data_IF_078186380744
#
_entry.id   IF_078186380744
#
_cell.length_a   1.000
_cell.length_b   1.000
_cell.length_c   1.000
_cell.angle_alpha   90.00
_cell.angle_beta   90.00
_cell.angle_gamma   90.00
#
_symmetry.space_group_name_H-M   'P 1'
#
loop_
_entity.id
_entity.type
_entity.pdbx_description
1 polymer ?
#
# COMPACT_ATOMS: atom_id res chain seq x y z
N UNK A 1 -53.18 -7.29 -24.58
CA UNK A 1 -53.40 -6.80 -23.75
C UNK A 1 -52.21 -6.36 -23.16
N UNK A 2 -51.90 -4.83 -24.36
CA UNK A 2 -50.45 -3.74 -24.07
C UNK A 2 -50.89 -2.68 -23.25
N UNK A 3 -50.28 -2.88 -22.40
CA UNK A 3 -50.15 -1.79 -21.29
C UNK A 3 -49.62 -0.57 -21.55
N UNK A 4 -49.87 0.60 -22.41
CA UNK A 4 -49.39 1.92 -22.62
C UNK A 4 -49.32 2.59 -20.67
N UNK A 5 -48.23 2.57 -20.07
CA UNK A 5 -47.87 3.09 -19.05
C UNK A 5 -47.15 5.00 -19.17
N UNK A 6 -48.79 5.81 -19.73
CA UNK A 6 -48.23 7.18 -19.50
C UNK A 6 -46.78 7.62 -18.10
N UNK A 7 -46.05 7.76 -18.48
CA UNK A 7 -45.33 8.25 -17.79
C UNK A 7 -45.59 10.24 -17.22
N UNK A 8 -46.40 10.29 -16.41
CA UNK A 8 -46.50 11.95 -15.96
C UNK A 8 -45.17 12.41 -15.43
N UNK A 9 -44.81 13.13 -16.23
CA UNK A 9 -43.62 14.40 -15.65
C UNK A 9 -44.35 15.07 -14.80
N UNK A 10 -44.57 14.97 -13.58
CA UNK A 10 -44.70 15.91 -12.52
C UNK A 10 -43.08 16.63 -12.33
N UNK A 11 -42.91 18.26 -12.51
CA UNK A 11 -42.24 19.17 -12.27
C UNK A 11 -41.60 18.51 -11.20
N UNK A 12 -40.34 18.48 -10.73
CA UNK A 12 -39.98 18.97 -9.41
C UNK A 12 -39.43 19.98 -9.09
N UNK A 13 -41.02 20.39 -8.07
CA UNK A 13 -40.57 22.30 -7.41
C UNK A 13 -38.93 21.77 -7.10
N UNK A 14 -38.95 23.32 -7.58
CA UNK A 14 -37.34 23.27 -7.00
C UNK A 14 -37.08 23.94 -5.48
N UNK A 15 -37.58 22.80 -4.83
CA UNK A 15 -37.13 23.41 -3.06
C UNK A 15 -36.41 22.23 -2.69
N UNK A 16 -35.57 21.53 -2.64
CA UNK A 16 -34.74 20.54 -2.02
C UNK A 16 -34.39 20.96 -0.36
N UNK A 17 -34.99 20.09 0.33
CA UNK A 17 -35.24 20.24 1.67
C UNK A 17 -33.99 20.54 2.13
N UNK A 18 -32.90 19.91 2.27
CA UNK A 18 -31.34 20.12 1.93
C UNK A 18 -30.68 21.04 1.87
N UNK A 19 -30.85 22.31 1.04
CA UNK A 19 -30.27 23.17 -0.10
C UNK A 19 -29.35 23.85 1.22
N UNK A 20 -30.19 24.28 2.77
CA UNK A 20 -29.85 25.19 3.57
C UNK A 20 -28.66 24.01 4.47
N UNK A 21 -28.04 22.80 3.98
CA UNK A 21 -26.98 22.47 4.93
C UNK A 21 -26.24 21.75 3.85
N UNK A 22 -25.89 22.26 2.65
CA UNK A 22 -24.76 21.63 1.98
C UNK A 22 -24.00 22.94 1.47
N UNK A 23 -22.18 22.66 1.42
CA UNK A 23 -21.80 23.89 0.93
C UNK A 23 -20.56 22.69 -0.08
N UNK A 24 -20.26 23.80 -0.90
CA UNK A 24 -19.41 23.54 -2.03
C UNK A 24 -17.61 23.02 -1.78
N UNK A 25 -17.42 22.27 -1.81
CA UNK A 25 -16.00 22.08 -1.94
C UNK A 25 -15.22 22.08 -3.47
N UNK A 26 -14.80 22.65 -4.39
CA UNK A 26 -13.74 23.21 -5.12
C UNK A 26 -12.85 22.61 -4.75
N UNK A 27 -12.20 21.73 -5.37
CA UNK A 27 -10.90 20.94 -5.91
C UNK A 27 -10.40 21.12 -7.06
N UNK A 28 -9.25 21.61 -6.94
CA UNK A 28 -8.21 22.01 -8.14
C UNK A 28 -7.28 21.19 -8.00
N UNK A 29 -6.69 20.64 -9.48
CA UNK A 29 -5.57 19.39 -8.71
C UNK A 29 -4.48 20.53 -9.64
N UNK A 30 -3.12 20.63 -8.61
CA UNK A 30 -1.88 21.32 -9.52
C UNK A 30 -0.92 20.41 -9.28
N UNK A 31 -0.66 20.48 -10.71
CA UNK A 31 0.66 19.30 -10.91
C UNK A 31 1.61 20.02 -10.69
N UNK A 32 3.12 19.65 -10.88
CA UNK A 32 3.97 20.06 -10.40
C UNK A 32 4.29 20.98 -12.01
N UNK A 33 5.52 21.84 -11.22
CA UNK A 33 5.70 22.95 -12.65
C UNK A 33 6.01 22.43 -13.58
N UNK A 34 7.09 21.20 -13.82
CA UNK A 34 7.62 20.34 -15.14
C UNK A 34 6.58 19.96 -15.76
N UNK A 35 5.35 19.59 -15.52
CA UNK A 35 4.02 18.67 -15.63
C UNK A 35 3.21 19.69 -15.87
N UNK A 36 3.31 20.88 -15.69
CA UNK A 36 1.91 21.71 -15.80
C UNK A 36 0.80 21.97 -16.70
N UNK A 37 1.88 21.61 -17.88
CA UNK A 37 0.95 20.97 -19.43
C UNK A 37 0.53 19.72 -19.04
N UNK A 38 0.36 18.66 -18.43
CA UNK A 38 -0.07 17.60 -18.35
C UNK A 38 -1.96 17.60 -17.42
N UNK A 39 -2.26 18.62 -17.48
CA UNK A 39 -3.63 19.06 -17.08
C UNK A 39 -4.39 18.73 -18.09
N UNK A 40 -5.29 18.07 -17.72
CA UNK A 40 -6.37 17.44 -18.34
C UNK A 40 -7.71 17.10 -17.64
N UNK A 41 -8.88 16.58 -17.91
CA UNK A 41 -10.36 16.63 -18.03
C UNK A 41 -10.18 15.07 -17.64
N UNK A 42 -10.77 14.49 -16.71
CA UNK A 42 -11.12 13.07 -16.38
C UNK A 42 -10.61 12.60 -15.52
N UNK A 43 -9.92 12.97 -14.75
CA UNK A 43 -8.69 12.77 -13.54
C UNK A 43 -10.06 12.37 -12.55
N UNK A 44 -9.75 11.31 -12.10
CA UNK A 44 -10.53 11.08 -10.84
C UNK A 44 -10.29 11.42 -9.78
N UNK A 45 -11.10 12.11 -8.75
CA UNK A 45 -11.23 12.62 -7.31
C UNK A 45 -12.00 11.96 -6.74
N UNK A 46 -11.67 11.33 -5.60
CA UNK A 46 -12.40 10.52 -4.52
C UNK A 46 -12.40 11.46 -2.72
N UNK A 47 -13.35 11.67 -2.53
CA UNK A 47 -13.77 12.18 -0.84
C UNK A 47 -14.35 11.23 -0.25
N UNK A 48 -13.44 11.34 1.14
CA UNK A 48 -13.82 10.27 1.66
C UNK A 48 -14.49 11.30 3.37
N UNK A 49 -15.76 11.18 3.75
CA UNK A 49 -16.34 11.92 4.88
C UNK A 49 -15.80 11.26 5.93
N UNK A 50 -14.90 11.58 7.21
CA UNK A 50 -13.68 10.72 7.83
C UNK A 50 -14.31 10.30 9.01
N UNK A 51 -15.76 11.35 9.41
CA UNK A 51 -16.58 10.55 10.45
C UNK A 51 -17.89 9.67 10.38
N UNK A 52 -18.17 10.15 9.04
CA UNK A 52 -19.37 9.22 8.15
C UNK A 52 -18.93 7.49 7.76
N UNK A 53 -17.64 7.91 6.87
CA UNK A 53 -17.07 6.54 6.28
C UNK A 53 -17.90 6.45 4.79
N UNK A 54 -18.55 7.81 4.24
CA UNK A 54 -18.90 8.00 3.26
C UNK A 54 -17.95 8.39 2.12
N UNK A 55 -17.76 7.71 0.97
CA UNK A 55 -17.23 7.89 0.07
C UNK A 55 -18.22 8.65 -1.18
N UNK A 56 -17.51 9.63 -1.91
CA UNK A 56 -17.76 10.17 -3.45
C UNK A 56 -16.40 10.61 -4.15
N UNK A 57 -17.08 10.36 -5.55
CA UNK A 57 -15.91 9.99 -6.57
C UNK A 57 -16.77 10.83 -7.97
N UNK A 58 -15.88 12.03 -8.07
CA UNK A 58 -16.30 12.64 -9.51
C UNK A 58 -14.78 12.73 -10.41
N UNK A 59 -15.22 13.48 -11.57
CA UNK A 59 -14.41 13.67 -12.91
C UNK A 59 -13.67 14.88 -12.72
N UNK A 60 -12.60 15.35 -13.00
CA UNK A 60 -11.98 16.96 -13.03
C UNK A 60 -12.53 17.31 -14.73
N UNK A 61 -13.25 18.55 -14.87
CA UNK A 61 -13.17 19.49 -15.90
C UNK A 61 -11.83 19.56 -16.93
N UNK A 62 -12.29 20.59 -17.77
CA UNK A 62 -10.61 20.75 -18.84
C UNK A 62 -10.09 21.09 -17.87
N UNK A 63 -9.51 22.52 -17.04
CA UNK A 63 -8.91 22.90 -16.03
C UNK A 63 -8.68 22.14 -15.00
N UNK A 64 -9.10 20.82 -14.56
CA UNK A 64 -8.25 20.06 -13.48
C UNK A 64 -9.65 20.50 -12.76
N UNK A 65 -10.77 21.06 -12.46
CA UNK A 65 -11.32 21.33 -11.19
C UNK A 65 -12.17 20.10 -11.21
N UNK A 66 -12.56 20.17 -10.25
CA UNK A 66 -14.05 19.19 -9.96
C UNK A 66 -14.87 19.97 -8.52
N UNK A 67 -15.92 19.86 -8.46
CA UNK A 67 -16.59 20.42 -7.52
C UNK A 67 -17.85 19.25 -6.84
N UNK A 68 -17.69 19.37 -5.32
CA UNK A 68 -18.76 18.69 -4.31
C UNK A 68 -19.53 19.26 -3.68
N UNK A 69 -20.96 18.76 -3.33
CA UNK A 69 -22.21 19.41 -3.07
C UNK A 69 -22.56 18.10 -1.83
N UNK A 70 -21.37 19.06 -0.59
CA UNK A 70 -21.41 18.15 0.79
C UNK A 70 -21.91 18.57 1.83
N UNK A 71 -22.38 18.04 2.96
CA UNK A 71 -23.06 18.41 4.17
C UNK A 71 -21.57 18.84 5.09
N UNK A 72 -21.61 19.49 6.16
CA UNK A 72 -20.69 19.88 7.15
C UNK A 72 -19.64 18.56 7.93
N UNK A 73 -18.53 18.65 7.39
CA UNK A 73 -17.80 17.36 7.91
C UNK A 73 -16.18 17.66 8.00
N UNK A 74 -15.94 16.56 8.14
CA UNK A 74 -14.56 16.72 7.83
C UNK A 74 -13.91 15.32 6.95
N UNK A 75 -13.36 16.20 5.82
CA UNK A 75 -13.23 15.16 4.51
C UNK A 75 -11.61 14.92 4.30
N UNK A 76 -11.37 13.62 3.68
CA UNK A 76 -10.35 13.37 3.25
C UNK A 76 -10.39 12.99 1.85
N UNK A 77 -9.44 13.58 1.01
CA UNK A 77 -9.52 14.02 -0.35
C UNK A 77 -7.88 13.48 -1.25
N UNK A 78 -8.60 13.23 -2.41
CA UNK A 78 -7.59 12.37 -2.90
C UNK A 78 -7.35 12.51 -4.55
N UNK A 79 -6.73 12.48 -5.05
CA UNK A 79 -6.43 12.72 -6.79
C UNK A 79 -5.20 11.86 -7.18
N UNK A 80 -5.80 11.01 -8.06
CA UNK A 80 -4.96 10.34 -8.40
C UNK A 80 -4.86 10.08 -9.83
N UNK A 81 -4.05 10.58 -10.84
CA UNK A 81 -3.53 10.40 -12.16
C UNK A 81 -2.81 9.79 -12.62
N UNK A 82 -2.91 8.96 -13.94
CA UNK A 82 -1.74 8.04 -14.04
C UNK A 82 -2.07 8.15 -15.84
N UNK A 83 -0.72 8.38 -16.45
CA UNK A 83 -0.53 8.08 -18.09
C UNK A 83 0.69 7.24 -18.40
N UNK A 84 0.58 6.32 -18.97
CA UNK A 84 2.24 5.44 -18.89
C UNK A 84 2.68 4.97 -18.08
N UNK A 85 4.18 5.50 -17.67
CA UNK A 85 4.93 5.18 -16.15
C UNK A 85 4.52 6.39 -15.45
N UNK A 86 4.31 7.87 -16.11
CA UNK A 86 4.14 8.69 -15.09
C UNK A 86 2.68 8.70 -13.66
N UNK A 87 2.57 9.00 -13.26
CA UNK A 87 1.66 9.22 -11.53
C UNK A 87 1.86 10.36 -11.23
N UNK A 88 0.34 10.92 -11.14
CA UNK A 88 0.57 11.93 -10.27
C UNK A 88 -0.28 11.77 -8.94
N UNK A 89 -0.34 11.65 -7.73
CA UNK A 89 -1.14 11.56 -6.45
C UNK A 89 -1.28 13.03 -6.05
N UNK A 90 -2.15 13.47 -5.40
CA UNK A 90 -2.47 14.28 -4.08
C UNK A 90 -3.28 13.91 -3.10
N UNK A 91 -2.84 13.97 -1.70
CA UNK A 91 -4.09 13.48 -0.47
C UNK A 91 -3.99 14.93 0.03
N UNK A 92 -5.12 15.38 0.89
CA UNK A 92 -5.39 16.16 1.83
C UNK A 92 -6.33 15.53 2.77
N UNK A 93 -5.87 15.59 3.93
CA UNK A 93 -6.12 14.23 4.93
C UNK A 93 -6.85 15.42 6.14
N UNK A 94 -8.21 15.78 6.69
CA UNK A 94 -8.57 16.18 7.94
C UNK A 94 -8.99 17.50 6.93
N UNK A 95 -9.69 18.42 5.76
CA UNK A 95 -10.27 18.81 4.98
C UNK A 95 -11.40 19.51 6.05
N UNK A 96 -11.71 20.27 6.49
CA UNK A 96 -12.57 21.27 7.51
C UNK A 96 -13.97 22.07 6.88
N UNK A 97 -14.83 21.39 5.68
CA UNK A 97 -15.95 21.89 5.55
C UNK A 97 -17.33 22.48 6.46
N UNK A 98 -17.17 23.36 7.35
CA UNK A 98 -17.95 23.85 8.38
C UNK A 98 -18.36 25.24 8.34
N UNK A 99 -17.56 26.31 7.40
CA UNK A 99 -17.69 27.88 7.36
C UNK A 99 -18.32 27.68 5.81
N UNK A 100 -18.92 27.66 5.43
CA UNK A 100 -19.30 27.77 3.69
C UNK A 100 -18.35 26.98 2.88
N UNK A 101 -19.00 27.36 1.85
CA UNK A 101 -18.04 26.93 0.27
C UNK A 101 -16.52 27.12 0.76
N UNK A 102 -15.77 26.24 0.21
CA UNK A 102 -14.16 25.53 0.18
C UNK A 102 -13.68 25.67 -1.12
N UNK A 103 -12.42 26.23 -1.40
CA UNK A 103 -11.48 26.10 -2.60
C UNK A 103 -10.22 25.77 -2.43
N UNK A 104 -10.14 24.36 -2.61
CA UNK A 104 -9.04 23.80 -1.82
C UNK A 104 -7.92 23.66 -3.76
N UNK A 105 -6.85 24.10 -3.66
CA UNK A 105 -5.87 23.43 -4.42
C UNK A 105 -5.17 22.35 -3.72
N UNK A 106 -4.81 21.70 -4.19
CA UNK A 106 -4.74 20.14 -4.00
C UNK A 106 -3.27 19.84 -4.83
N UNK A 107 -1.97 20.70 -4.27
CA UNK A 107 -0.45 19.71 -5.06
C UNK A 107 -0.66 18.25 -5.62
N UNK A 108 -0.36 18.04 -6.50
CA UNK A 108 0.03 16.66 -6.94
C UNK A 108 1.51 16.46 -7.02
N UNK A 109 1.77 15.33 -6.65
CA UNK A 109 3.15 14.95 -6.22
C UNK A 109 3.52 13.80 -7.83
N UNK A 110 4.42 14.05 -8.92
CA UNK A 110 4.82 13.19 -9.89
C UNK A 110 5.65 12.02 -9.08
N UNK A 111 5.55 10.92 -9.57
CA UNK A 111 6.35 9.59 -9.59
C UNK A 111 6.04 8.72 -10.89
N UNK A 112 7.16 7.45 -10.50
CA UNK A 112 6.72 6.99 -11.63
C UNK A 112 6.44 5.50 -11.27
N UNK A 113 5.32 4.62 -12.15
CA UNK A 113 4.68 3.04 -11.69
C UNK A 113 5.96 2.46 -11.49
N UNK A 114 6.03 1.45 -10.79
CA UNK A 114 7.08 0.66 -10.55
C UNK A 114 7.54 -0.53 -11.57
N UNK A 115 8.81 -0.75 -11.82
CA UNK A 115 8.78 -2.06 -12.83
C UNK A 115 8.36 -3.07 -11.83
N UNK A 116 8.48 -3.26 -10.65
CA UNK A 116 7.80 -4.62 -10.15
C UNK A 116 7.27 -3.86 -8.84
N UNK A 117 6.29 -4.31 -8.85
CA UNK A 117 4.71 -4.50 -8.10
C UNK A 117 4.37 -5.56 -7.10
N UNK A 118 3.79 -4.72 -5.56
CA UNK A 118 3.28 -6.13 -4.91
C UNK A 118 1.74 -6.30 -5.64
N UNK A 119 2.01 -7.46 -6.22
CA UNK A 119 0.59 -7.62 -6.21
C UNK A 119 -0.44 -8.61 -5.42
N UNK A 120 -0.07 -9.33 -4.06
CA UNK A 120 -0.63 -9.72 -3.37
C UNK A 120 -0.09 -9.41 -1.90
N UNK A 121 -1.02 -8.97 -0.60
CA UNK A 121 -0.32 -9.18 0.71
C UNK A 121 -1.44 -10.39 1.57
N UNK A 122 -0.97 -10.96 1.91
CA UNK A 122 -1.56 -11.99 3.22
C UNK A 122 -0.43 -11.59 4.82
N UNK A 123 -1.54 -11.33 5.16
CA UNK A 123 -1.00 -10.83 6.55
C UNK A 123 -1.98 -11.27 7.46
N UNK A 124 -3.51 -11.25 7.33
CA UNK A 124 -4.29 -11.25 8.36
C UNK A 124 -4.11 -12.87 9.57
N UNK A 125 -3.50 -13.97 8.99
CA UNK A 125 -3.65 -15.08 9.28
C UNK A 125 -5.35 -15.91 8.91
N UNK A 126 -5.00 -17.02 10.03
CA UNK A 126 -6.21 -17.94 9.46
C UNK A 126 -6.65 -18.51 11.20
N UNK A 127 -8.42 -18.82 11.22
CA UNK A 127 -8.49 -19.86 12.23
C UNK A 127 -7.59 -21.34 12.18
N UNK A 128 -7.35 -21.70 13.57
CA UNK A 128 -6.86 -23.23 13.54
C UNK A 128 -7.32 -23.95 13.42
N UNK A 129 -8.15 -24.54 12.16
CA UNK A 129 -9.35 -25.82 12.27
C UNK A 129 -8.49 -26.69 11.99
N UNK A 130 -8.51 -27.70 12.16
CA UNK A 130 -9.44 -28.04 13.02
C UNK A 130 -9.29 -28.03 14.50
N UNK A 131 -8.30 -27.34 15.07
CA UNK A 131 -7.66 -26.78 16.22
C UNK A 131 -8.56 -25.91 16.71
N UNK A 132 -8.65 -25.43 18.04
CA UNK A 132 -9.33 -23.97 18.89
C UNK A 132 -8.52 -23.26 18.83
N UNK A 133 -8.55 -21.60 18.58
CA UNK A 133 -7.80 -20.55 18.43
C UNK A 133 -7.40 -20.25 16.69
N UNK A 134 -5.89 -19.10 16.42
CA UNK A 134 -5.79 -18.44 15.65
C UNK A 134 -4.81 -18.57 14.98
N UNK A 135 -4.03 -18.39 13.74
CA UNK A 135 -2.89 -18.67 13.43
C UNK A 135 -2.39 -17.56 12.27
N UNK A 136 -1.09 -17.32 12.74
CA UNK A 136 -0.77 -16.17 11.55
C UNK A 136 0.94 -16.10 11.01
N UNK A 137 1.50 -17.65 10.87
CA UNK A 137 2.80 -17.40 10.65
C UNK A 137 2.94 -18.36 9.31
N UNK A 138 2.19 -17.83 8.89
CA UNK A 138 1.42 -18.18 6.44
C UNK A 138 1.51 -16.91 6.34
N UNK A 139 2.09 -16.47 6.67
CA UNK A 139 2.22 -14.48 5.94
C UNK A 139 3.05 -14.53 4.74
N UNK A 140 2.25 -13.55 3.69
CA UNK A 140 3.40 -13.85 2.47
C UNK A 140 3.17 -12.33 1.64
N UNK A 141 3.85 -12.45 0.80
CA UNK A 141 3.22 -11.36 -0.87
C UNK A 141 3.86 -11.89 -2.06
N UNK A 142 3.17 -11.23 -2.49
CA UNK A 142 3.42 -11.88 -4.32
C UNK A 142 3.76 -10.76 -4.98
N UNK A 143 5.73 -10.85 -5.45
CA UNK A 143 5.65 -9.56 -6.17
C UNK A 143 5.41 -9.65 -7.65
N UNK A 144 4.85 -8.98 -8.79
CA UNK A 144 4.94 -9.35 -10.20
C UNK A 144 5.84 -8.76 -10.78
N UNK A 145 6.62 -8.76 -12.07
CA UNK A 145 7.09 -7.59 -13.38
C UNK A 145 5.89 -7.41 -13.96
N UNK A 146 5.60 -5.89 -14.07
CA UNK A 146 4.36 -5.10 -14.49
C UNK A 146 5.06 -4.55 -15.75
N UNK A 147 6.38 -5.31 -16.26
CA UNK A 147 7.28 -4.52 -17.43
C UNK A 147 6.92 -5.63 -18.55
N UNK A 148 7.47 -5.06 -19.89
CA UNK A 148 7.91 -6.08 -21.04
C UNK A 148 8.79 -6.23 -21.09
N UNK A 149 9.55 -5.77 -20.08
CA UNK A 149 11.27 -6.84 -19.82
C UNK A 149 11.73 -7.28 -19.06
N UNK A 150 12.83 -8.30 -18.76
CA UNK A 150 12.71 -9.20 -17.79
C UNK A 150 13.42 -8.28 -16.75
N UNK A 151 12.78 -8.45 -15.64
CA UNK A 151 13.42 -7.65 -14.66
C UNK A 151 14.03 -8.60 -13.84
N UNK A 152 15.47 -8.25 -12.72
CA UNK A 152 15.91 -9.10 -11.63
C UNK A 152 15.83 -8.80 -10.31
N UNK A 153 15.47 -9.50 -9.70
CA UNK A 153 15.13 -9.46 -7.89
C UNK A 153 16.20 -9.07 -7.27
N UNK A 154 17.16 -9.52 -7.91
CA UNK A 154 18.80 -9.25 -7.47
C UNK A 154 18.94 -7.45 -7.13
N UNK A 155 19.36 -8.00 -5.35
CA UNK A 155 19.84 -6.86 -4.31
C UNK A 155 18.15 -6.03 -4.59
N UNK A 156 17.04 -6.44 -4.94
CA UNK A 156 16.14 -5.50 -4.41
C UNK A 156 15.90 -5.78 -2.69
N UNK A 157 15.16 -5.14 -1.76
CA UNK A 157 14.86 -4.89 -0.77
C UNK A 157 13.35 -4.61 -0.27
N UNK A 158 13.06 -4.65 1.04
CA UNK A 158 11.48 -5.08 1.29
C UNK A 158 11.74 -4.64 2.85
N UNK A 159 11.35 -3.95 3.53
CA UNK A 159 10.88 -3.76 4.85
C UNK A 159 9.22 -3.24 5.31
N UNK A 160 9.02 -3.44 6.66
CA UNK A 160 7.95 -2.51 6.98
C UNK A 160 8.30 -1.09 7.96
N UNK A 161 7.14 -0.50 7.31
CA UNK A 161 7.56 1.05 8.19
C UNK A 161 7.51 1.32 9.21
N UNK A 162 7.83 2.07 10.20
CA UNK A 162 7.02 2.24 11.53
C UNK A 162 5.96 3.75 11.64
N UNK A 163 5.05 3.82 12.70
CA UNK A 163 4.85 2.35 13.24
C UNK A 163 4.32 1.27 12.54
N UNK A 164 4.41 -0.24 12.90
CA UNK A 164 4.07 -1.67 12.59
C UNK A 164 2.78 -1.36 12.19
N UNK A 165 1.58 -0.70 13.12
CA UNK A 165 0.08 -0.77 12.94
C UNK A 165 0.11 0.64 12.84
N UNK A 166 -0.94 1.07 11.79
CA UNK A 166 -1.63 2.40 11.15
C UNK A 166 -2.25 2.97 12.48
N UNK A 167 -2.73 2.50 13.24
CA UNK A 167 -3.86 2.99 14.59
C UNK A 167 -2.92 3.64 15.69
N UNK A 168 -1.60 3.37 16.08
CA UNK A 168 -0.71 3.60 16.89
C UNK A 168 -0.15 4.58 16.16
N UNK A 169 1.03 5.54 17.69
CA UNK A 169 0.80 7.31 17.19
C UNK A 169 2.25 6.93 15.93
N UNK A 170 2.03 7.79 15.32
CA UNK A 170 3.24 8.35 13.89
C UNK A 170 4.11 8.95 14.74
N UNK A 171 5.43 8.88 15.24
CA UNK A 171 6.48 9.96 15.79
C UNK A 171 7.02 10.33 14.52
N UNK A 172 6.82 10.41 13.37
CA UNK A 172 7.35 10.81 11.99
C UNK A 172 6.93 11.59 11.30
N UNK A 173 5.88 12.09 11.51
CA UNK A 173 5.03 13.16 10.56
C UNK A 173 4.59 14.03 11.68
N UNK A 174 4.68 15.38 11.24
CA UNK A 174 3.97 16.32 12.29
C UNK A 174 2.41 17.27 11.42
N UNK A 175 2.17 18.26 12.03
CA UNK A 175 0.61 18.72 10.92
C UNK A 175 1.25 20.31 10.61
N UNK A 176 0.90 20.61 9.78
CA UNK A 176 1.20 21.93 9.44
C UNK A 176 -0.27 22.59 10.44
N UNK A 177 0.31 23.93 10.94
CA UNK A 177 -0.20 24.60 11.49
C UNK A 177 -1.48 25.45 10.87
N UNK A 178 -1.14 25.61 9.83
CA UNK A 178 -2.40 26.59 9.13
C UNK A 178 -3.44 25.58 8.42
N UNK A 179 -2.73 24.78 8.01
CA UNK A 179 -3.89 23.91 6.92
C UNK A 179 -4.21 22.42 7.80
N UNK A 180 -3.40 22.20 8.32
CA UNK A 180 -3.87 21.10 9.70
C UNK A 180 -3.16 19.50 8.46
N UNK A 181 -2.58 19.97 7.24
CA UNK A 181 -2.08 18.67 6.33
C UNK A 181 -0.40 18.05 7.11
N UNK A 182 -0.96 16.62 6.90
CA UNK A 182 0.32 15.73 7.64
C UNK A 182 1.50 16.38 7.29
N UNK A 183 2.66 16.57 7.44
CA UNK A 183 3.93 16.95 6.87
C UNK A 183 4.33 15.45 7.19
N UNK A 184 5.36 14.65 6.09
CA UNK A 184 5.83 13.46 6.20
C UNK A 184 7.48 14.18 6.00
N UNK A 185 8.44 13.13 6.29
CA UNK A 185 9.78 13.27 6.17
C UNK A 185 9.73 13.09 4.84
N UNK A 186 11.05 13.37 4.25
CA UNK A 186 11.72 13.23 2.79
C UNK A 186 12.38 11.64 2.91
N UNK A 187 11.38 10.75 3.55
CA UNK A 187 12.50 9.55 4.01
C UNK A 187 10.74 8.58 4.41
N UNK A 188 11.34 7.10 4.23
CA UNK A 188 10.32 6.08 4.56
C UNK A 188 11.17 5.33 5.63
N UNK A 189 10.46 5.94 7.07
CA UNK A 189 11.43 5.38 8.38
C UNK A 189 10.89 3.31 8.46
N UNK A 190 12.01 2.78 7.85
CA UNK A 190 11.73 0.68 7.84
C UNK A 190 12.33 0.62 9.15
N UNK A 191 11.75 0.39 9.70
CA UNK A 191 11.53 -0.36 10.72
C UNK A 191 12.36 -1.81 10.93
N UNK A 192 13.00 -2.37 12.40
CA UNK A 192 13.26 -4.10 12.85
C UNK A 192 14.47 -4.48 11.73
N UNK A 193 13.88 -4.73 10.34
CA UNK A 193 15.31 -5.05 9.62
C UNK A 193 14.90 -4.55 7.92
N UNK A 194 15.81 -4.33 7.01
CA UNK A 194 16.01 -4.43 5.90
C UNK A 194 16.60 -6.01 5.45
N UNK A 195 15.55 -6.72 4.55
CA UNK A 195 15.59 -7.43 3.72
C UNK A 195 15.92 -7.51 2.24
N UNK A 196 16.27 -8.04 1.57
CA UNK A 196 17.48 -8.37 0.19
C UNK A 196 17.64 -9.63 -0.27
N UNK A 197 16.82 -9.46 -1.04
CA UNK A 197 17.22 -10.93 -2.28
C UNK A 197 18.91 -10.51 -2.77
N UNK A 198 19.28 -11.78 -2.45
CA UNK A 198 20.87 -12.58 -2.80
C UNK A 198 20.89 -12.20 -4.32
N UNK A 199 22.07 -13.05 -5.03
CA UNK A 199 22.39 -12.92 -6.15
C UNK A 199 23.58 -11.98 -6.40
N UNK A 200 23.75 -11.88 -8.22
CA UNK A 200 24.94 -11.49 -8.51
C UNK A 200 24.29 -10.05 -9.65
N UNK A 201 23.19 -9.86 -10.16
CA UNK A 201 22.46 -8.79 -10.57
C UNK A 201 21.62 -9.58 -11.39
N UNK A 202 22.08 -10.80 -11.78
CA UNK A 202 21.24 -11.17 -13.08
C UNK A 202 21.26 -12.96 -12.60
N UNK A 203 20.69 -13.06 -11.07
CA UNK A 203 20.65 -14.59 -11.10
C UNK A 203 18.96 -14.91 -10.42
N UNK A 204 18.16 -13.92 -10.68
CA UNK A 204 16.95 -14.38 -10.36
C UNK A 204 16.36 -13.32 -11.16
N UNK A 205 16.07 -14.04 -12.46
CA UNK A 205 15.10 -13.41 -13.60
C UNK A 205 13.20 -13.55 -13.08
N UNK A 206 12.68 -12.21 -13.52
CA UNK A 206 11.58 -11.99 -13.23
C UNK A 206 11.32 -11.65 -14.95
N UNK A 207 10.07 -12.62 -15.57
CA UNK A 207 9.84 -12.57 -16.99
C UNK A 207 8.56 -11.79 -17.14
N UNK A 208 8.22 -10.93 -18.09
CA UNK A 208 6.91 -9.91 -18.43
C UNK A 208 5.74 -11.04 -17.66
N UNK A 209 4.78 -10.54 -16.27
CA UNK A 209 3.90 -11.18 -16.14
C UNK A 209 4.27 -12.15 -15.05
N UNK A 210 5.34 -12.36 -14.89
CA UNK A 210 5.96 -13.12 -13.90
C UNK A 210 5.70 -12.85 -12.27
N UNK A 211 4.97 -13.62 -11.41
CA UNK A 211 4.74 -13.44 -10.10
C UNK A 211 6.12 -14.31 -9.65
N UNK A 212 7.01 -13.50 -8.36
CA UNK A 212 7.67 -14.08 -6.99
C UNK A 212 7.44 -13.94 -5.86
N UNK A 213 7.33 -14.95 -5.18
CA UNK A 213 6.79 -15.03 -3.92
C UNK A 213 7.49 -15.33 -2.92
N UNK A 214 7.52 -14.21 -1.84
CA UNK A 214 8.54 -13.92 -0.41
C UNK A 214 7.12 -14.40 0.99
N UNK A 215 8.03 -15.47 1.74
CA UNK A 215 7.58 -15.98 2.91
C UNK A 215 8.30 -14.96 3.61
N UNK A 216 7.23 -14.43 4.31
CA UNK A 216 7.49 -13.68 5.63
C UNK A 216 7.95 -14.01 6.79
N UNK A 217 7.19 -15.46 7.11
CA UNK A 217 7.48 -15.94 8.20
C UNK A 217 7.72 -17.39 7.87
N UNK A 218 7.61 -18.61 8.10
CA UNK A 218 7.54 -19.99 7.85
C UNK A 218 7.70 -20.37 5.97
N UNK A 219 8.38 -20.91 5.46
CA UNK A 219 8.50 -21.65 4.21
C UNK A 219 8.12 -22.91 4.68
N UNK A 220 6.89 -23.32 5.06
CA UNK A 220 6.53 -24.38 5.58
C UNK A 220 5.17 -24.88 4.73
N UNK A 221 4.87 -26.36 4.85
CA UNK A 221 3.61 -26.37 4.38
C UNK A 221 2.61 -26.29 5.98
N UNK A 222 1.58 -24.98 5.63
CA UNK A 222 1.10 -25.22 6.53
C UNK A 222 -0.37 -25.61 6.65
N UNK A 223 -1.02 -25.37 5.78
CA UNK A 223 -2.22 -26.19 5.40
C UNK A 223 -2.38 -27.96 6.01
N UNK A 224 -0.92 -28.35 6.02
CA UNK A 224 -0.88 -29.85 6.22
C UNK A 224 -1.06 -29.99 7.85
N UNK A 225 -1.07 -28.37 8.83
CA UNK A 225 -1.90 -28.72 10.14
C UNK A 225 -2.92 -27.98 10.27
N UNK A 226 -3.06 -26.79 9.31
CA UNK A 226 -4.12 -25.55 9.43
C UNK A 226 -5.00 -25.37 7.99
N UNK A 227 -6.17 -26.23 7.73
CA UNK A 227 -6.75 -26.75 6.65
C UNK A 227 -7.16 -25.58 6.16
N UNK A 228 -7.44 -23.95 6.72
CA UNK A 228 -7.73 -22.54 6.66
C UNK A 228 -6.51 -21.98 6.30
N UNK A 229 -5.15 -22.10 6.27
CA UNK A 229 -3.83 -21.64 5.81
C UNK A 229 -3.43 -22.29 4.33
N UNK A 230 -2.21 -22.03 4.14
CA UNK A 230 -1.62 -22.26 2.92
C UNK A 230 -0.12 -22.73 2.97
N UNK A 231 0.34 -23.72 1.74
CA UNK A 231 1.07 -24.14 1.59
C UNK A 231 2.28 -23.53 1.20
N UNK A 232 3.21 -23.09 1.68
CA UNK A 232 4.47 -22.12 0.98
C UNK A 232 6.07 -22.62 1.19
N UNK A 233 5.65 -24.37 1.26
CA UNK A 233 7.10 -25.23 0.83
C UNK A 233 6.92 -25.87 -0.21
N UNK A 234 6.99 -24.53 -1.40
CA UNK A 234 6.67 -24.44 -3.04
C UNK A 234 8.36 -24.32 -3.65
N UNK A 235 8.79 -25.26 -4.47
CA UNK A 235 9.67 -24.06 -4.96
C UNK A 235 10.61 -23.42 -5.85
N UNK A 236 11.45 -22.01 -5.64
CA UNK A 236 11.54 -21.04 -5.99
C UNK A 236 10.45 -19.91 -5.04
N UNK A 237 10.41 -20.33 -4.11
CA UNK A 237 9.55 -19.48 -3.09
C UNK A 237 10.68 -18.62 -2.27
N UNK A 238 10.88 -17.51 -2.34
CA UNK A 238 12.09 -16.74 -1.34
C UNK A 238 10.97 -16.73 0.31
N UNK A 239 12.00 -16.78 1.06
CA UNK A 239 11.84 -16.69 2.74
C UNK A 239 12.76 -15.53 3.59
N UNK A 240 12.08 -15.02 4.13
CA UNK A 240 12.67 -14.12 5.70
C UNK A 240 13.45 -15.02 6.60
N UNK A 241 14.16 -16.62 6.34
CA UNK A 241 14.27 -17.03 7.32
C UNK A 241 16.08 -16.82 7.63
N UNK A 242 16.26 -15.87 9.23
CA UNK A 242 17.42 -16.03 9.36
C UNK A 242 17.89 -16.38 10.94
N UNK A 243 18.09 -17.60 10.98
CA UNK A 243 18.46 -17.95 12.63
C UNK A 243 19.46 -17.43 13.50
N UNK A 244 20.11 -16.24 13.02
CA UNK A 244 21.06 -15.47 13.75
C UNK A 244 20.09 -14.79 14.18
N UNK A 245 19.54 -13.58 13.30
CA UNK A 245 18.59 -12.22 13.76
C UNK A 245 17.28 -12.81 14.27
N UNK A 246 16.65 -13.84 13.65
CA UNK A 246 15.45 -14.38 14.18
C UNK A 246 14.92 -15.57 14.33
N UNK A 247 15.74 -15.82 15.58
CA UNK A 247 15.66 -17.23 15.94
C UNK A 247 14.43 -17.93 16.66
N UNK A 248 12.85 -17.36 16.86
CA UNK A 248 12.08 -17.91 17.08
C UNK A 248 11.25 -18.42 16.09
N UNK A 249 11.64 -19.97 15.90
CA UNK A 249 10.59 -21.31 15.62
C UNK A 249 9.32 -21.61 14.98
N UNK A 250 8.59 -20.56 15.96
CA UNK A 250 7.09 -20.66 15.64
C UNK A 250 7.13 -19.73 14.58
N UNK A 251 7.66 -18.96 14.19
CA UNK A 251 7.53 -17.75 12.97
C UNK A 251 8.32 -18.07 12.07
N UNK A 252 9.54 -18.71 12.26
CA UNK A 252 10.41 -18.96 11.51
C UNK A 252 11.32 -20.48 11.54
N UNK A 253 10.57 -21.21 11.88
CA UNK A 253 11.24 -22.52 11.35
C UNK A 253 12.07 -22.56 10.41
N UNK A 254 12.78 -23.60 10.41
CA UNK A 254 13.80 -24.27 8.92
C UNK A 254 12.97 -24.30 8.00
N UNK A 255 13.00 -23.71 7.13
CA UNK A 255 12.50 -23.91 5.23
C UNK A 255 12.08 -25.66 5.43
N UNK A 256 11.02 -25.59 4.49
CA UNK A 256 10.76 -26.83 4.11
C UNK A 256 11.64 -27.75 2.83
N UNK A 257 11.70 -29.09 2.87
CA UNK A 257 12.41 -29.39 1.74
C UNK A 257 12.47 -28.86 0.22
N UNK A 258 11.52 -27.79 -0.35
CA UNK A 258 11.54 -27.53 -1.23
C UNK A 258 11.89 -25.97 -1.70
N UNK A 259 12.77 -25.32 -0.31
CA UNK A 259 12.75 -24.45 -0.46
C UNK A 259 14.50 -24.65 -0.92
N UNK A 260 15.37 -24.03 -1.74
CA UNK A 260 16.42 -23.88 -1.99
C UNK A 260 17.44 -22.92 -0.82
N UNK A 261 18.35 -22.76 -0.39
CA UNK A 261 19.16 -22.05 0.49
C UNK A 261 19.24 -20.56 -0.43
N UNK A 262 19.78 -20.47 -1.44
CA UNK A 262 19.88 -19.48 -2.26
C UNK A 262 18.63 -18.84 -2.68
N UNK A 263 17.19 -19.22 -2.08
CA UNK A 263 16.38 -18.13 -2.05
C UNK A 263 16.04 -17.49 -0.28
N UNK A 264 17.18 -17.90 0.30
CA UNK A 264 16.91 -17.33 1.77
C UNK A 264 17.07 -15.74 1.69
N UNK A 265 16.68 -15.07 1.88
CA UNK A 265 16.65 -13.50 1.91
C UNK A 265 17.65 -12.87 2.96
N UNK A 266 18.42 -12.18 2.36
CA UNK A 266 19.85 -11.50 3.32
C UNK A 266 19.11 -10.45 4.27
N UNK A 267 19.60 -10.58 5.48
CA UNK A 267 19.61 -9.51 6.74
C UNK A 267 20.41 -8.49 5.79
N UNK A 268 20.11 -7.07 5.65
CA UNK A 268 21.31 -6.12 5.40
C UNK A 268 21.35 -5.28 6.71
N UNK A 269 20.63 -5.17 7.68
CA UNK A 269 20.58 -4.78 8.84
C UNK A 269 19.53 -4.95 9.71
N UNK A 270 19.66 -5.32 11.16
CA UNK A 270 18.66 -5.53 11.78
C UNK A 270 18.64 -4.18 12.97
N UNK A 271 17.69 -3.53 13.04
CA UNK A 271 17.59 -2.31 13.97
C UNK A 271 16.54 -2.62 15.31
N UNK A 272 15.39 -3.30 14.96
CA UNK A 272 14.81 -4.07 15.99
C UNK A 272 14.96 -4.80 17.46
N UNK A 273 14.71 -5.00 18.18
CA UNK A 273 15.17 -6.25 19.26
C UNK A 273 14.74 -7.80 19.19
N UNK A 274 13.19 -7.40 18.36
CA UNK A 274 12.29 -8.37 18.68
C UNK A 274 12.94 -9.73 17.71
N UNK A 275 12.62 -11.19 18.18
CA UNK A 275 13.31 -12.23 18.07
C UNK A 275 12.55 -12.83 16.89
N UNK A 276 11.81 -12.43 15.85
CA UNK A 276 10.86 -12.65 15.04
C UNK A 276 10.43 -11.69 14.05
N UNK A 277 10.48 -11.75 12.91
CA UNK A 277 10.25 -10.61 12.00
C UNK A 277 8.92 -10.02 12.28
N UNK A 278 9.20 -8.72 12.88
CA UNK A 278 7.74 -7.97 12.98
C UNK A 278 7.08 -7.81 11.28
N UNK A 279 5.70 -8.34 10.83
CA UNK A 279 4.94 -8.16 9.63
C UNK A 279 3.61 -7.85 10.79
N UNK A 280 2.84 -6.80 10.95
CA UNK A 280 1.48 -6.35 11.25
C UNK A 280 0.59 -7.76 10.51
N UNK A 281 0.10 -8.13 11.81
CA UNK A 281 -1.10 -9.06 11.69
C UNK A 281 -2.06 -8.12 11.05
N UNK A 282 -2.20 -6.58 11.83
CA UNK A 282 -3.69 -5.95 11.95
C UNK A 282 -3.13 -5.00 10.45
N UNK A 283 -2.39 -4.39 9.96
CA UNK A 283 -2.25 -3.31 8.92
C UNK A 283 -0.53 -3.22 8.53
N UNK A 284 0.29 -3.86 7.58
CA UNK A 284 1.67 -3.67 7.75
C UNK A 284 1.61 -2.57 6.98
N UNK A 285 2.73 -1.63 7.26
CA UNK A 285 3.00 -0.67 6.17
C UNK A 285 3.99 -0.84 5.19
N UNK A 286 4.17 -1.72 4.37
CA UNK A 286 5.42 -2.88 3.23
C UNK A 286 5.90 -1.52 2.06
N UNK A 287 7.48 -1.56 2.10
CA UNK A 287 7.76 -0.49 1.18
C UNK A 287 8.66 -1.96 -0.02
N UNK A 288 9.02 -1.80 -0.94
CA UNK A 288 9.71 -2.51 -2.40
C UNK A 288 10.49 -1.27 -2.42
N UNK A 289 12.05 -0.93 -2.79
CA UNK A 289 12.92 -0.45 -3.10
C UNK A 289 14.40 -1.20 -3.07
N UNK A 290 15.08 -0.11 -4.65
CA UNK A 290 16.67 -0.52 -4.70
C UNK A 290 17.49 0.76 -4.60
N UNK A 291 18.94 0.26 -3.64
CA UNK A 291 19.50 1.48 -3.46
C UNK A 291 20.07 2.29 -5.04
N UNK A 292 20.34 3.21 -5.61
CA UNK A 292 20.56 3.87 -6.41
C UNK A 292 22.08 4.65 -6.16
N UNK A 293 22.93 4.71 -6.68
CA UNK A 293 24.02 5.25 -6.87
C UNK A 293 25.42 4.51 -6.08
N UNK A 294 24.98 3.51 -5.47
CA UNK A 294 25.39 2.86 -3.86
C UNK A 294 24.99 1.70 -3.82
N UNK A 295 25.42 0.95 -3.14
CA UNK A 295 24.70 -0.49 -2.30
C UNK A 295 24.46 -0.32 -0.82
N UNK A 296 23.01 -0.97 -0.70
CA UNK A 296 22.40 -1.01 0.98
C UNK A 296 23.35 -1.10 1.48
N UNK A 297 24.33 -2.00 1.69
CA UNK A 297 25.44 -2.49 2.60
C UNK A 297 25.88 -0.92 2.94
N UNK A 298 26.54 -0.34 1.80
CA UNK A 298 27.46 0.99 2.16
C UNK A 298 26.65 1.53 2.72
N UNK A 299 25.34 2.09 2.35
CA UNK A 299 24.35 3.00 2.83
C UNK A 299 24.00 3.16 4.13
N UNK A 300 23.61 1.73 4.58
CA UNK A 300 23.45 1.48 5.93
C UNK A 300 24.49 1.53 7.08
N UNK A 301 25.76 1.46 6.47
CA UNK A 301 26.48 1.59 7.15
C UNK A 301 27.16 2.90 7.72
N UNK A 302 26.43 3.92 7.12
CA UNK A 302 26.63 5.25 7.14
C UNK A 302 25.66 5.88 8.46
N UNK A 303 26.48 6.33 9.67
CA UNK A 303 25.35 6.40 10.69
C UNK A 303 24.03 7.47 10.88
N UNK A 304 24.30 8.40 9.37
CA UNK A 304 22.96 9.40 8.96
C UNK A 304 21.67 8.49 8.86
N UNK A 305 22.39 7.33 8.09
CA UNK A 305 21.14 6.77 7.36
C UNK A 305 20.49 5.74 8.05
N UNK A 306 20.69 5.21 9.44
CA UNK A 306 20.44 4.65 10.62
C UNK A 306 20.12 5.46 11.43
N UNK A 307 19.04 6.01 12.21
CA UNK A 307 18.85 6.93 12.89
C UNK A 307 17.68 6.49 14.74
N UNK A 308 17.61 6.85 15.31
CA UNK A 308 17.33 6.10 16.86
C UNK A 308 15.74 6.94 16.70
N UNK A 309 14.55 6.04 16.71
CA UNK A 309 13.39 6.35 16.69
C UNK A 309 13.31 7.48 17.34
N UNK A 310 12.70 8.46 17.53
CA UNK A 310 12.49 9.57 18.40
C UNK A 310 11.11 8.73 20.00
N UNK A 311 11.76 9.39 20.66
CA UNK A 311 11.09 8.89 22.08
C UNK A 311 11.22 7.33 22.05
N UNK A 312 12.03 6.68 21.60
CA UNK A 312 12.91 5.22 21.84
C UNK A 312 14.71 5.77 22.15
N UNK A 313 14.85 4.82 22.83
CA UNK A 313 16.60 4.65 23.26
C UNK A 313 16.53 3.50 22.63
N UNK A 314 15.84 2.76 22.52
CA UNK A 314 16.59 0.51 21.79
C UNK A 314 16.06 0.61 20.41
N UNK A 315 14.92 1.39 19.81
CA UNK A 315 14.71 0.97 18.22
C UNK A 315 15.72 2.10 17.31
N UNK A 316 16.09 1.76 16.59
CA UNK A 316 16.28 2.02 15.34
C UNK A 316 15.11 2.61 14.41
N UNK A 317 15.53 2.75 13.03
CA UNK A 317 15.00 2.89 11.82
C UNK A 317 16.19 3.17 10.46
N UNK A 318 16.29 2.06 9.72
CA UNK A 318 16.66 3.03 8.57
C UNK A 318 15.87 3.93 7.43
N UNK A 319 16.61 5.04 7.10
CA UNK A 319 15.95 6.08 6.47
C UNK A 319 15.64 6.21 4.78
N UNK A 320 14.89 5.18 4.79
CA UNK A 320 15.04 5.17 3.00
C UNK A 320 14.90 6.20 2.19
N UNK A 321 15.16 6.14 1.48
CA UNK A 321 15.00 7.86 0.13
C UNK A 321 14.07 7.64 -0.67
N UNK A 322 13.08 8.47 -0.69
CA UNK A 322 11.49 8.36 -0.94
C UNK A 322 12.07 8.21 -2.85
N UNK A 323 13.14 8.39 -3.45
CA UNK A 323 13.25 8.20 -5.21
C UNK A 323 13.78 6.49 -5.11
N UNK A 324 14.01 5.84 -4.18
CA UNK A 324 14.49 4.76 -4.51
C UNK A 324 13.08 3.41 -4.47
N UNK A 325 11.79 4.06 -3.70
CA UNK A 325 10.96 3.29 -3.67
C UNK A 325 10.66 2.75 -5.05
N UNK A 326 10.67 1.34 -5.35
CA UNK A 326 9.70 0.90 -6.54
C UNK A 326 8.10 0.91 -6.51
N UNK A 327 7.76 0.14 -5.06
CA UNK A 327 6.55 0.11 -4.91
C UNK A 327 6.17 0.20 -3.45
N UNK A 328 4.99 0.52 -2.74
CA UNK A 328 4.55 0.39 -1.44
C UNK A 328 3.30 0.27 -1.48
N UNK A 329 2.61 -0.32 -0.25
CA UNK A 329 1.32 -0.60 0.21
C UNK A 329 0.97 -0.19 1.73
N UNK A 330 -0.30 0.83 1.65
CA UNK A 330 -0.66 1.02 3.05
C UNK A 330 -1.83 0.82 3.39
N UNK A 331 -1.80 -0.26 4.46
CA UNK A 331 -2.88 -1.05 4.47
C UNK A 331 -3.15 -0.40 6.31
N UNK A 332 -4.85 -0.24 6.40
CA UNK A 332 -5.41 0.25 7.48
C UNK A 332 -6.29 -1.15 8.17
N UNK A 333 -6.13 -1.11 8.98
CA UNK A 333 -6.96 -2.03 9.90
C UNK A 333 -8.33 -1.43 9.96
N UNK A 334 -9.42 -2.28 9.70
CA UNK A 334 -10.87 -2.28 9.33
C UNK A 334 -11.31 -1.54 10.88
N UNK A 335 -11.00 -2.42 11.93
CA UNK A 335 -11.38 -2.56 13.63
C UNK A 335 -11.07 -1.30 14.05
N UNK A 336 -10.55 -0.05 13.40
CA UNK A 336 -10.02 1.10 13.83
C UNK A 336 -10.35 2.23 13.01
N UNK A 337 -10.97 3.47 13.95
CA UNK A 337 -11.08 5.00 13.54
C UNK A 337 -9.75 5.73 13.28
N UNK A 338 -9.06 5.20 13.77
CA UNK A 338 -7.43 5.72 14.41
C UNK A 338 -6.68 5.65 13.36
N UNK A 339 -6.92 5.08 12.42
CA UNK A 339 -5.72 4.86 11.85
C UNK A 339 -4.92 6.31 10.91
N UNK A 340 -3.27 6.31 10.61
CA UNK A 340 -2.35 6.99 10.29
C UNK A 340 -1.78 6.84 9.32
N UNK A 341 -1.58 7.22 7.80
CA UNK A 341 -0.97 7.01 7.08
C UNK A 341 1.04 7.22 7.53
N UNK A 342 1.65 6.58 7.18
CA UNK A 342 3.32 5.73 7.28
C UNK A 342 3.65 6.87 6.09
N UNK A 343 3.45 6.84 5.13
CA UNK A 343 3.95 7.27 3.73
C UNK A 343 3.37 8.52 2.73
N UNK A 344 4.32 9.05 2.54
CA UNK A 344 3.54 10.57 1.71
C UNK A 344 2.88 10.07 0.67
N UNK A 345 2.06 10.82 -0.12
CA UNK A 345 0.68 10.62 -1.21
C UNK A 345 1.86 10.45 -2.38
N UNK A 346 3.01 10.93 -2.79
CA UNK A 346 4.16 10.88 -3.44
C UNK A 346 4.47 8.92 -4.05
N UNK A 347 4.61 8.48 -2.86
CA UNK A 347 4.45 7.03 -2.56
C UNK A 347 3.04 6.36 -2.59
N UNK A 348 2.36 6.67 -1.61
CA UNK A 348 0.77 5.92 -1.84
C UNK A 348 -0.13 7.04 -1.23
N UNK A 349 -1.24 7.39 -2.18
CA UNK A 349 -1.88 8.51 -1.59
C UNK A 349 -2.70 7.74 -0.82
N UNK A 350 -3.32 6.68 -1.03
CA UNK A 350 -4.46 6.17 -0.31
C UNK A 350 -4.01 4.91 0.90
N UNK A 351 -4.83 3.95 0.91
CA UNK A 351 -4.35 3.21 1.74
C UNK A 351 -5.91 1.44 1.29
N UNK A 352 -5.23 0.54 1.17
CA UNK A 352 -6.05 -0.41 1.18
C UNK A 352 -6.80 -0.93 3.04
N UNK A 353 -8.19 -1.35 2.94
CA UNK A 353 -8.34 -1.51 4.57
C UNK A 353 -8.40 -3.08 4.31
N UNK A 354 -7.85 -3.66 5.33
CA UNK A 354 -8.47 -5.17 6.06
C UNK A 354 -9.40 -5.45 7.09
N UNK A 355 -10.37 -5.90 6.17
CA UNK A 355 -11.87 -5.98 7.89
C UNK A 355 -11.63 -6.74 8.75
N UNK A 356 -10.87 -7.59 8.77
CA UNK A 356 -11.19 -8.98 9.63
C UNK A 356 -9.59 -9.58 9.72
N UNK A 357 -9.22 -10.17 10.99
CA UNK A 357 -7.98 -10.96 11.20
C UNK A 357 -8.30 -11.94 11.20
N UNK A 358 -7.80 -13.36 10.95
CA UNK A 358 -7.59 -14.45 11.04
C UNK A 358 -8.55 -15.43 10.25
N UNK A 359 -8.94 -14.40 9.59
CA UNK A 359 -10.36 -15.14 8.07
C UNK A 359 -10.05 -15.75 7.10
N UNK A 360 -8.12 -15.59 6.70
CA UNK A 360 -7.91 -16.43 5.56
C UNK A 360 -8.05 -15.47 4.19
N UNK A 361 -8.72 -13.92 4.71
CA UNK A 361 -8.78 -12.48 3.94
C UNK A 361 -7.03 -12.45 3.12
N UNK A 362 -7.02 -11.84 2.00
CA UNK A 362 -5.57 -11.28 1.10
C UNK A 362 -6.13 -9.66 0.80
N UNK A 363 -5.04 -9.47 0.65
CA UNK A 363 -5.09 -7.78 0.18
C UNK A 363 -4.83 -8.11 -1.15
N UNK A 364 -5.41 -7.72 -2.29
CA UNK A 364 -5.37 -7.95 -3.81
C UNK A 364 -5.04 -6.68 -4.79
N UNK A 365 -4.17 -6.87 -5.64
CA UNK A 365 -3.89 -5.74 -7.00
C UNK A 365 -4.48 -5.69 -7.63
N UNK A 366 -5.58 -4.89 -8.46
CA UNK A 366 -6.34 -4.72 -9.22
C UNK A 366 -5.50 -5.24 -10.29
N UNK A 367 -6.20 -5.98 -11.88
CA UNK A 367 -5.17 -5.88 -13.22
C UNK A 367 -5.92 -5.12 -14.04
N UNK A 368 -5.60 -4.37 -14.79
CA UNK A 368 -5.45 -3.67 -15.75
C UNK A 368 -5.90 -4.41 -16.64
N UNK A 369 -7.36 -4.52 -17.18
CA UNK A 369 -7.62 -5.10 -18.03
C UNK A 369 -7.45 -4.83 -19.17
N UNK A 370 -7.36 -3.31 -19.75
CA UNK A 370 -7.28 -3.06 -20.83
C UNK A 370 -5.64 -3.38 -21.37
N UNK A 371 -4.89 -3.24 -20.35
CA UNK A 371 -3.22 -3.27 -20.73
C UNK A 371 -2.68 -4.78 -20.76
N UNK A 372 -3.58 -5.24 -20.09
CA UNK A 372 -3.26 -6.81 -20.02
C UNK A 372 -3.63 -7.47 -21.22
N UNK A 373 -4.82 -7.28 -21.71
CA UNK A 373 -5.17 -7.54 -23.42
C UNK A 373 -4.47 -6.87 -24.02
N UNK A 374 -3.85 -5.55 -24.09
CA UNK A 374 -2.34 -5.11 -25.32
C UNK A 374 -1.72 -5.52 -24.91
N UNK A 375 -0.51 -5.76 -24.00
CA UNK A 375 0.17 -6.78 -23.76
C UNK A 375 0.53 -7.91 -23.95
N UNK A 376 -0.62 -9.01 -23.81
CA UNK A 376 -0.45 -10.22 -23.95
C UNK A 376 0.03 -10.78 -22.49
N UNK A 377 -0.11 -10.16 -21.57
CA UNK A 377 0.17 -10.26 -20.25
C UNK A 377 -0.16 -9.95 -19.07
N UNK A 378 -0.71 -10.73 -17.70
CA UNK A 378 -1.47 -10.00 -16.76
C UNK A 378 -0.43 -8.03 -16.62
N UNK A 379 -0.76 -7.17 -16.16
CA UNK A 379 -0.34 -5.68 -16.07
C UNK A 379 -1.40 -5.35 -15.02
N UNK A 380 -1.18 -5.03 -13.66
CA UNK A 380 -1.57 -4.73 -12.42
C UNK A 380 -2.27 -3.14 -12.31
N UNK A 381 -3.14 -2.92 -11.92
CA UNK A 381 -2.71 -1.69 -11.65
C UNK A 381 -1.99 -0.61 -10.44
N UNK A 382 -1.48 0.58 -10.82
CA UNK A 382 -0.34 0.97 -10.51
C UNK A 382 -0.54 2.41 -10.14
N UNK A 383 -1.41 2.98 -9.35
CA UNK A 383 -1.69 4.46 -9.17
C UNK A 383 -0.68 4.88 -8.30
N UNK A 384 0.37 4.74 -7.61
CA UNK A 384 0.68 4.62 -6.45
C UNK A 384 -0.79 5.07 -5.21
N UNK A 385 -1.63 4.55 -5.21
CA UNK A 385 -2.88 4.90 -4.64
C UNK A 385 -3.56 3.33 -3.83
N UNK A 386 -3.41 3.19 -3.18
CA UNK A 386 -3.79 1.73 -2.64
C UNK A 386 -5.53 1.01 -2.48
N UNK A 387 -6.28 2.35 -2.38
CA UNK A 387 -7.40 2.82 -2.35
C UNK A 387 -8.02 2.58 -3.75
N UNK A 388 -7.25 2.75 -4.37
CA UNK A 388 -7.69 2.41 -5.97
C UNK A 388 -7.18 1.39 -6.59
N UNK A 389 -5.64 1.05 -6.62
CA UNK A 389 -5.23 -0.23 -6.23
C UNK A 389 -5.13 -1.24 -6.28
N UNK A 390 -6.14 -1.44 -4.63
CA UNK A 390 -6.21 -2.75 -4.29
C UNK A 390 -7.82 -3.02 -4.03
N UNK A 391 -8.00 -4.40 -3.58
CA UNK A 391 -9.23 -4.57 -2.93
C UNK A 391 -9.14 -5.71 -1.86
N UNK A 392 -9.80 -6.09 -0.85
CA UNK A 392 -10.03 -7.50 -0.13
C UNK A 392 -10.49 -8.29 -0.67
N UNK A 393 -10.08 -9.87 -1.05
CA UNK A 393 -10.65 -10.86 -1.33
C UNK A 393 -11.12 -11.98 -0.02
N UNK A 394 -11.86 -12.67 -0.18
CA UNK A 394 -12.23 -13.64 1.12
C UNK A 394 -10.78 -14.62 1.14
N UNK A 395 -10.11 -15.04 -0.11
CA UNK A 395 -9.64 -16.57 -0.23
C UNK A 395 -8.50 -15.70 -0.65
N UNK A 396 -7.34 -16.66 0.10
CA UNK A 396 -5.52 -16.56 -0.28
C UNK A 396 -5.64 -16.89 -1.39
N UNK A 397 -5.16 -16.39 -2.58
CA UNK A 397 -4.43 -17.00 -3.98
C UNK A 397 -3.47 -18.56 -3.71
N UNK A 398 -2.73 -18.90 -2.77
CA UNK A 398 -2.19 -19.84 -2.68
C UNK A 398 -2.72 -20.78 -1.68
N UNK A 399 -4.20 -20.66 -1.42
CA UNK A 399 -4.94 -22.11 -1.05
C UNK A 399 -5.56 -22.53 -1.31
N UNK A 400 -4.76 -23.52 -1.94
CA UNK A 400 -5.26 -24.83 -2.46
C UNK A 400 -6.63 -25.68 -2.40
#
# INVERSE_FOLDING_TARGET
MTFLTTGSCTDIDKDNPYDNQLYTLQVNAVYPNEYSDYLRKGVTVEIEDIDRGNSYTSKTDKNGTVRFSLTKGIYRIQISDKAEQDIFNGLADKVKLVNGDLALNLPLVHSRSGDIVIKEIYCGGCAKLPFEGNYQSDKYMILHNNTSETQYLDGLCFGSLDPYNSQATNVWVTQDESTGATIFPDFLPVVQCVWQFGGTGQTFPLAPGEDAVIVICGAIDHAAQYTQSVNLNKPGYFVCYNPVYFWNTLYHPAPGDQITPDHYLNVVIKTGQANAYTFSVFSPATVLFKAKDTTIQDFVSQADNVIQKPGSIVDRIVKVPIDWVLDAVEIYYGGSSNNKKRMPPSVDAGYVTQSALYDGRTLYRHTDEEASREAGYEILEDTNNSSLDFYEREKQSLHE
#
